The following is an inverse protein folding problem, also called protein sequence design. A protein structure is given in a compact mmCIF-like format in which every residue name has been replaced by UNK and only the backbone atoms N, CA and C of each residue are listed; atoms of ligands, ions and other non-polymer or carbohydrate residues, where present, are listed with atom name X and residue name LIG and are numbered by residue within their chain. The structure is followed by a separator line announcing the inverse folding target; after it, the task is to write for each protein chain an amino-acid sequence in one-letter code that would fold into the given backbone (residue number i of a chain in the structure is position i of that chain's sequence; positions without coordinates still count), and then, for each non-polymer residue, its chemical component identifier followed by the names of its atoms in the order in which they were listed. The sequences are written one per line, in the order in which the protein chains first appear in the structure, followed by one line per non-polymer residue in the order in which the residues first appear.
data_IF_789961410627
#
_entry.id   IF_789961410627
#
_cell.length_a   1.000
_cell.length_b   1.000
_cell.length_c   1.000
_cell.angle_alpha   90.00
_cell.angle_beta   90.00
_cell.angle_gamma   90.00
#
_symmetry.space_group_name_H-M   'P 1'
#
loop_
_entity.id
_entity.type
_entity.pdbx_description
1 polymer ?
#
# COMPACT_ATOMS: atom_id res chain seq x y z
N UNK A 1 -31.00 -3.29 -45.32
CA UNK A 1 -29.61 -4.09 -45.32
C UNK A 1 -28.84 -3.17 -43.97
N UNK A 2 -28.93 -4.46 -42.56
CA UNK A 2 -28.26 -3.79 -41.26
C UNK A 2 -27.03 -4.86 -41.44
N UNK A 3 -26.00 -4.41 -41.00
CA UNK A 3 -24.56 -4.93 -41.27
C UNK A 3 -23.82 -5.50 -39.36
N UNK A 4 -24.67 -6.51 -39.10
CA UNK A 4 -24.13 -6.94 -37.99
C UNK A 4 -23.51 -8.32 -38.25
N UNK A 5 -22.04 -8.39 -38.08
CA UNK A 5 -21.31 -9.19 -38.23
C UNK A 5 -21.59 -9.90 -36.48
N UNK A 6 -21.91 -11.37 -36.23
CA UNK A 6 -21.70 -11.96 -35.18
C UNK A 6 -20.76 -11.39 -34.29
N UNK A 7 -21.00 -11.25 -33.06
CA UNK A 7 -19.55 -10.74 -31.66
C UNK A 7 -18.46 -11.35 -31.80
N UNK A 8 -17.50 -11.45 -32.07
CA UNK A 8 -16.28 -12.32 -31.87
C UNK A 8 -16.43 -13.34 -30.72
N UNK A 9 -16.31 -14.65 -30.94
CA UNK A 9 -16.12 -15.55 -29.44
C UNK A 9 -15.72 -15.08 -28.23
N UNK A 10 -16.08 -15.15 -27.36
CA UNK A 10 -15.50 -14.18 -26.20
C UNK A 10 -14.69 -15.42 -24.99
N UNK A 11 -13.21 -15.30 -25.31
CA UNK A 11 -12.32 -16.15 -24.66
C UNK A 11 -12.50 -15.58 -22.89
N UNK A 12 -12.59 -16.55 -22.03
CA UNK A 12 -12.42 -16.30 -20.52
C UNK A 12 -11.68 -15.44 -20.38
N UNK A 13 -11.83 -14.20 -19.79
CA UNK A 13 -11.10 -13.19 -19.05
C UNK A 13 -9.98 -13.67 -18.33
N UNK A 14 -8.84 -14.18 -19.21
CA UNK A 14 -7.72 -14.11 -18.06
C UNK A 14 -7.41 -13.31 -17.03
N UNK A 15 -7.64 -13.27 -15.73
CA UNK A 15 -7.45 -12.29 -14.97
C UNK A 15 -5.97 -12.54 -14.78
N UNK A 16 -5.45 -11.72 -13.74
CA UNK A 16 -3.72 -12.93 -13.66
C UNK A 16 -4.06 -13.95 -12.70
N UNK A 17 -3.21 -15.01 -13.01
CA UNK A 17 -3.76 -16.55 -12.39
C UNK A 17 -2.94 -15.83 -11.07
N UNK A 18 -3.89 -16.44 -10.02
CA UNK A 18 -2.99 -16.44 -8.59
C UNK A 18 -1.40 -17.78 -9.61
N UNK A 19 -0.43 -17.17 -9.21
CA UNK A 19 0.75 -17.96 -9.75
C UNK A 19 1.41 -18.27 -8.43
N UNK A 20 0.84 -18.96 -8.06
CA UNK A 20 1.87 -19.87 -7.08
C UNK A 20 1.97 -19.56 -5.82
N UNK A 21 1.28 -19.13 -5.12
CA UNK A 21 1.26 -18.69 -3.63
C UNK A 21 2.29 -17.53 -3.85
N UNK A 22 2.79 -16.45 -4.80
CA UNK A 22 3.27 -15.41 -4.83
C UNK A 22 1.92 -14.30 -4.98
N UNK A 23 2.14 -13.08 -4.40
CA UNK A 23 2.05 -11.82 -4.64
C UNK A 23 1.74 -11.31 -6.38
N UNK A 24 0.74 -11.55 -6.20
CA UNK A 24 1.14 -10.82 -7.94
C UNK A 24 1.44 -9.44 -7.89
N UNK A 25 2.36 -9.00 -8.83
CA UNK A 25 3.07 -8.16 -9.01
C UNK A 25 1.90 -6.90 -9.63
N UNK A 26 1.99 -5.77 -9.39
CA UNK A 26 1.22 -4.85 -9.68
C UNK A 26 1.03 -4.69 -11.39
N UNK A 27 0.55 -5.07 -12.07
CA UNK A 27 0.37 -5.32 -13.46
C UNK A 27 -0.03 -3.81 -14.46
N UNK A 28 0.33 -3.70 -15.39
CA UNK A 28 0.03 -2.26 -16.41
C UNK A 28 -1.26 -2.25 -16.42
N UNK A 29 -2.16 -1.62 -16.36
CA UNK A 29 -3.68 -1.50 -16.70
C UNK A 29 -3.76 -0.78 -17.92
N UNK A 30 -4.35 -2.11 -19.09
CA UNK A 30 -4.29 -1.08 -20.51
C UNK A 30 -6.24 -0.89 -20.39
N UNK A 31 -6.55 0.20 -20.60
CA UNK A 31 -7.85 0.50 -20.88
C UNK A 31 -8.34 -0.08 -22.10
N UNK A 32 -9.66 -0.73 -22.22
CA UNK A 32 -9.90 -1.47 -23.56
C UNK A 32 -11.03 -0.41 -23.46
N UNK A 33 -11.91 0.22 -24.44
CA UNK A 33 -12.92 0.75 -24.95
C UNK A 33 -13.50 -0.26 -24.51
N UNK A 34 -15.27 0.35 -23.98
CA UNK A 34 -16.16 -0.25 -23.63
C UNK A 34 -16.31 -1.65 -22.81
N UNK A 35 -15.10 -1.85 -22.04
CA UNK A 35 -14.90 -3.33 -20.52
C UNK A 35 -14.69 -2.14 -19.86
N UNK A 36 -15.71 -2.59 -18.74
CA UNK A 36 -15.59 -1.46 -17.49
C UNK A 36 -14.18 -1.99 -16.68
N UNK A 37 -13.50 -1.46 -16.71
CA UNK A 37 -12.24 -2.00 -15.90
C UNK A 37 -12.25 -2.33 -14.32
N UNK A 38 -11.60 -3.31 -13.75
CA UNK A 38 -11.52 -3.80 -12.53
C UNK A 38 -10.88 -2.32 -12.00
N UNK A 39 -11.53 -2.03 -11.15
CA UNK A 39 -11.01 -0.02 -10.40
C UNK A 39 -10.31 -0.89 -9.12
N UNK A 40 -10.20 -2.45 -8.69
CA UNK A 40 -9.96 -2.67 -7.55
C UNK A 40 -8.21 -2.79 -7.55
N UNK A 41 -7.67 -1.73 -6.78
CA UNK A 41 -6.18 -2.21 -6.12
C UNK A 41 -5.94 -2.75 -4.92
N UNK A 42 -5.51 -4.20 -5.52
CA UNK A 42 -5.00 -4.88 -4.25
C UNK A 42 -3.64 -4.26 -4.06
N UNK A 43 -3.72 -4.19 -2.52
CA UNK A 43 -1.96 -4.27 -2.19
C UNK A 43 -2.07 -4.97 -1.16
N UNK A 44 -0.52 -5.36 -0.65
CA UNK A 44 -0.13 -6.42 0.05
C UNK A 44 -0.14 -5.68 1.67
N UNK A 45 -0.80 -5.47 2.70
CA UNK A 45 -0.54 -4.75 4.06
C UNK A 45 -0.03 -5.35 4.96
N UNK A 46 0.43 -4.92 5.93
CA UNK A 46 1.00 -5.50 7.19
C UNK A 46 -0.12 -4.93 8.38
N UNK A 47 -1.09 -5.15 8.38
CA UNK A 47 -2.26 -4.86 8.90
C UNK A 47 -2.00 -4.69 10.59
N UNK A 48 -1.17 -5.43 11.65
CA UNK A 48 -0.45 -5.39 12.42
C UNK A 48 0.55 -4.42 12.84
N UNK A 49 1.22 -4.46 11.95
CA UNK A 49 2.05 -3.48 11.76
C UNK A 49 1.52 -2.20 11.98
N UNK A 50 0.45 -1.62 11.01
CA UNK A 50 0.09 -0.31 10.71
C UNK A 50 -0.54 -0.12 12.05
N UNK A 51 -1.45 -1.13 12.78
CA UNK A 51 -1.82 -1.13 13.93
C UNK A 51 -1.11 -0.59 14.99
N UNK A 52 0.17 -1.19 15.14
CA UNK A 52 0.74 -0.96 16.44
C UNK A 52 1.82 0.78 15.89
N UNK A 53 2.02 1.30 15.56
CA UNK A 53 2.19 2.26 14.81
C UNK A 53 1.46 3.38 15.30
N UNK A 54 0.22 3.44 14.27
CA UNK A 54 -0.93 3.88 14.51
C UNK A 54 -0.65 4.54 16.13
N UNK A 55 -0.64 3.52 16.87
CA UNK A 55 -0.71 4.03 18.67
C UNK A 55 0.29 5.04 19.07
N UNK A 56 1.18 5.21 17.94
CA UNK A 56 2.38 6.08 18.67
C UNK A 56 1.71 7.68 17.89
N UNK A 57 0.76 7.49 17.04
CA UNK A 57 0.46 9.38 16.44
C UNK A 57 0.07 10.26 17.28
N UNK A 58 0.93 11.00 16.86
CA UNK A 58 0.75 12.54 17.98
C UNK A 58 2.01 12.44 18.78
N UNK A 59 2.91 11.52 18.88
CA UNK A 59 3.96 10.94 19.87
C UNK A 59 5.29 11.22 19.26
N UNK A 60 6.55 11.39 19.62
CA UNK A 60 7.75 11.28 19.13
C UNK A 60 8.08 10.03 19.33
N UNK A 61 8.91 9.68 17.76
CA UNK A 61 9.21 8.28 17.75
C UNK A 61 10.43 8.31 16.86
N UNK A 62 11.21 7.00 16.98
CA UNK A 62 12.61 6.79 16.30
C UNK A 62 11.86 5.95 15.41
N UNK A 63 12.71 5.75 14.19
CA UNK A 63 12.11 4.30 13.24
C UNK A 63 13.81 4.30 12.12
N UNK A 64 13.69 3.25 12.41
CA UNK A 64 15.08 2.23 11.67
C UNK A 64 14.29 2.14 10.36
N UNK A 65 15.01 2.44 9.10
CA UNK A 65 14.61 2.48 7.74
C UNK A 65 15.78 1.33 7.22
N UNK A 66 15.63 1.31 6.09
CA UNK A 66 16.64 0.39 5.24
C UNK A 66 17.93 1.23 4.76
N UNK A 67 17.55 2.55 4.91
CA UNK A 67 18.49 3.33 4.51
C UNK A 67 18.88 4.10 5.97
N UNK A 68 18.44 3.83 7.48
CA UNK A 68 19.51 4.58 8.46
C UNK A 68 18.14 4.74 9.02
N UNK A 69 18.52 5.42 10.64
CA UNK A 69 17.33 6.11 11.83
C UNK A 69 16.69 7.42 11.12
N UNK A 70 15.64 7.44 11.78
CA UNK A 70 14.25 8.59 11.23
C UNK A 70 14.05 9.03 12.47
N UNK A 71 14.37 9.63 13.21
CA UNK A 71 13.59 10.31 14.70
C UNK A 71 12.76 11.59 14.55
N UNK A 72 11.56 11.88 14.84
CA UNK A 72 10.44 13.21 15.17
C UNK A 72 9.08 12.63 15.35
N UNK A 73 8.02 13.61 15.17
CA UNK A 73 6.72 13.49 15.57
C UNK A 73 6.19 12.79 14.44
N UNK A 74 5.10 11.89 14.80
CA UNK A 74 4.35 10.81 14.17
C UNK A 74 3.10 11.35 13.54
N UNK A 75 2.96 12.10 12.45
CA UNK A 75 2.08 13.05 12.49
C UNK A 75 0.99 12.60 12.14
N UNK A 76 1.37 11.13 11.52
CA UNK A 76 0.31 10.36 10.52
C UNK A 76 0.68 9.21 10.11
N UNK A 77 -0.31 8.14 10.20
CA UNK A 77 -0.54 6.90 9.87
C UNK A 77 -1.13 6.51 8.42
N UNK A 78 -0.91 5.94 7.34
CA UNK A 78 -1.87 5.67 6.26
C UNK A 78 -1.48 4.30 5.94
N UNK A 79 -2.00 3.60 5.53
CA UNK A 79 -1.83 1.97 4.91
C UNK A 79 -0.58 1.59 4.56
N UNK A 80 -0.15 2.46 3.59
CA UNK A 80 1.11 1.98 2.82
C UNK A 80 2.36 3.44 3.43
N UNK A 81 2.01 4.36 4.13
CA UNK A 81 3.25 5.22 4.64
C UNK A 81 3.08 5.64 6.07
N UNK A 82 3.76 6.36 6.79
CA UNK A 82 3.83 7.30 7.55
C UNK A 82 4.35 8.76 7.61
N UNK A 83 4.11 9.87 8.25
CA UNK A 83 4.41 11.16 8.20
C UNK A 83 5.10 11.22 9.33
N UNK A 84 6.52 11.80 9.53
CA UNK A 84 7.21 11.97 10.73
C UNK A 84 7.24 13.61 10.06
N UNK A 85 6.97 14.58 10.81
CA UNK A 85 7.65 16.06 11.27
C UNK A 85 8.50 16.06 11.88
N UNK A 86 9.68 16.74 11.60
CA UNK A 86 11.25 17.38 11.91
C UNK A 86 10.58 18.91 11.89
N UNK A 87 11.21 19.68 12.69
CA UNK A 87 11.10 21.35 12.85
C UNK A 87 11.31 21.89 11.44
N UNK A 88 11.98 21.24 10.39
CA UNK A 88 12.31 22.00 9.14
C UNK A 88 11.56 21.44 8.44
N UNK A 89 10.59 20.43 8.14
CA UNK A 89 9.83 19.60 7.18
C UNK A 89 9.20 18.01 7.48
N UNK A 90 8.48 17.79 6.70
CA UNK A 90 7.65 16.46 6.71
C UNK A 90 7.81 15.79 6.06
N UNK A 91 8.29 14.61 6.30
CA UNK A 91 9.05 12.75 5.96
C UNK A 91 7.52 11.89 5.57
N UNK A 92 7.70 11.91 4.10
CA UNK A 92 6.28 10.63 4.30
C UNK A 92 7.81 9.53 3.93
N UNK A 93 7.39 8.24 4.75
CA UNK A 93 8.06 7.42 4.59
C UNK A 93 7.23 5.64 4.20
N UNK A 94 7.33 5.43 3.10
CA UNK A 94 7.01 4.03 2.74
C UNK A 94 7.15 2.80 4.02
N UNK A 95 6.22 2.88 4.85
CA UNK A 95 6.21 1.36 5.55
C UNK A 95 6.64 0.01 5.25
N UNK A 96 6.97 -0.32 3.65
CA UNK A 96 7.38 -1.20 3.09
C UNK A 96 9.07 -0.63 3.60
N UNK A 97 10.01 0.12 3.90
CA UNK A 97 10.99 0.57 4.10
C UNK A 97 11.26 0.50 5.10
N UNK A 98 10.31 0.01 6.27
CA UNK A 98 10.46 0.51 7.89
C UNK A 98 11.19 -1.15 8.23
N UNK A 99 12.25 -1.29 8.81
CA UNK A 99 12.57 -2.44 9.54
C UNK A 99 11.94 -2.60 11.40
N UNK A 100 11.94 -1.51 11.74
CA UNK A 100 11.35 -1.19 13.12
C UNK A 100 11.28 0.26 13.67
N UNK A 101 10.38 0.29 14.70
CA UNK A 101 10.35 1.37 15.03
C UNK A 101 9.99 1.55 16.73
N UNK A 102 10.63 2.67 17.22
CA UNK A 102 10.46 2.88 18.69
C UNK A 102 9.08 4.11 19.28
N UNK A 103 9.03 3.57 20.05
CA UNK A 103 8.29 4.71 21.02
C UNK A 103 8.15 4.50 22.36
N UNK A 104 7.19 5.39 23.16
CA UNK A 104 6.62 5.67 24.12
C UNK A 104 6.38 4.46 24.78
N UNK A 105 6.74 3.85 26.03
CA UNK A 105 6.88 2.44 26.59
C UNK A 105 4.73 2.51 26.75
N UNK A 106 4.33 1.32 25.94
CA UNK A 106 3.40 1.24 25.86
C UNK A 106 2.78 0.17 26.66
N UNK A 107 1.97 0.37 27.74
CA UNK A 107 1.32 -1.27 28.30
C UNK A 107 0.29 -1.66 27.40
N UNK A 108 -0.09 -2.86 27.15
CA UNK A 108 -0.96 -3.38 26.46
C UNK A 108 -2.09 -4.03 27.36
N UNK A 109 -2.99 -3.36 27.46
CA UNK A 109 -3.98 -3.21 28.45
C UNK A 109 -4.82 -3.96 27.91
#
# INVERSE_FOLDING_TARGET
MSYYKEPPPQLPIDQPAYVGGWQGACGPIVPIAGVPQPNEYVTSLDPVFVQHISRHQGQPIAVETTCGRIEGLLAGVAVDHIQINRDDRSMHIRIAHIVYFEGPAVSYR
#
